data_IF_285054948066
#
_entry.id   IF_285054948066
#
_cell.length_a   1.000
_cell.length_b   1.000
_cell.length_c   1.000
_cell.angle_alpha   90.00
_cell.angle_beta   90.00
_cell.angle_gamma   90.00
#
_symmetry.space_group_name_H-M   'P 1'
#
loop_
_entity.id
_entity.type
_entity.pdbx_description
1 polymer ?
#
# COMPACT_ATOMS: atom_id res chain seq x y z
N UNK A 1 11.26 32.63 6.86
CA UNK A 1 11.14 31.74 7.96
C UNK A 1 10.06 31.08 7.52
N UNK A 2 9.73 30.09 6.81
CA UNK A 2 8.16 29.91 6.73
C UNK A 2 8.26 28.39 6.21
N UNK A 3 7.86 27.87 7.34
CA UNK A 3 7.93 25.94 7.49
C UNK A 3 7.03 25.78 6.76
N UNK A 4 7.17 25.51 5.13
CA UNK A 4 6.48 24.26 4.44
C UNK A 4 5.61 23.32 5.12
N UNK A 5 4.65 22.96 5.22
CA UNK A 5 4.16 22.16 5.98
C UNK A 5 3.83 21.32 4.79
N UNK A 6 4.14 20.23 4.62
CA UNK A 6 3.36 18.98 3.72
C UNK A 6 2.09 18.62 4.16
N UNK A 7 1.35 19.25 3.12
CA UNK A 7 -0.24 18.64 3.02
C UNK A 7 0.02 17.56 3.19
N UNK A 8 -0.47 16.89 4.73
CA UNK A 8 -0.66 15.58 5.04
C UNK A 8 -2.44 15.43 5.18
N UNK A 9 -2.71 14.13 5.36
CA UNK A 9 -4.18 14.03 4.57
C UNK A 9 -4.72 15.15 6.05
N UNK A 10 -6.23 15.87 5.16
CA UNK A 10 -6.86 16.72 5.98
C UNK A 10 -7.08 16.53 7.34
N UNK A 11 -6.75 17.52 7.95
CA UNK A 11 -7.10 17.90 9.47
C UNK A 11 -8.64 18.45 9.35
N UNK A 12 -9.42 16.95 9.69
CA UNK A 12 -10.51 17.36 10.23
C UNK A 12 -10.75 16.56 11.41
N UNK A 13 -10.84 17.21 12.57
CA UNK A 13 -10.43 16.17 13.91
C UNK A 13 -12.18 15.98 14.75
N UNK A 14 -12.56 14.83 14.44
CA UNK A 14 -13.72 14.34 14.72
C UNK A 14 -14.50 13.07 14.28
N UNK A 15 -13.74 12.57 13.15
CA UNK A 15 -14.56 11.58 12.49
C UNK A 15 -14.48 10.56 13.08
N UNK A 16 -15.83 9.95 13.25
CA UNK A 16 -15.75 8.28 13.38
C UNK A 16 -14.89 7.35 13.25
N UNK A 17 -15.02 6.24 13.39
CA UNK A 17 -13.51 5.04 13.09
C UNK A 17 -14.11 4.56 11.78
N UNK A 18 -15.19 4.91 11.46
CA UNK A 18 -16.11 4.40 9.91
C UNK A 18 -15.39 5.32 8.94
N UNK A 19 -14.42 6.25 9.45
CA UNK A 19 -13.45 7.15 8.36
C UNK A 19 -12.41 6.95 7.76
N UNK A 20 -12.01 5.84 8.75
CA UNK A 20 -10.48 5.30 8.74
C UNK A 20 -10.52 4.32 7.10
N UNK A 21 -11.85 4.17 6.83
CA UNK A 21 -12.18 3.20 5.94
C UNK A 21 -12.71 4.02 4.67
N UNK A 22 -12.93 4.96 4.88
CA UNK A 22 -13.81 5.80 3.53
C UNK A 22 -13.40 6.38 2.79
N UNK A 23 -11.96 6.51 2.36
CA UNK A 23 -11.63 6.69 1.48
C UNK A 23 -11.37 5.61 0.11
N UNK A 24 -12.72 5.29 -0.16
CA UNK A 24 -12.44 3.65 -1.05
C UNK A 24 -12.49 4.09 -2.79
N UNK A 25 -11.54 4.24 -3.45
CA UNK A 25 -12.49 4.55 -5.17
C UNK A 25 -12.74 3.00 -5.54
N UNK A 26 -13.81 3.36 -6.52
CA UNK A 26 -14.14 1.95 -7.23
C UNK A 26 -12.90 1.00 -8.05
N UNK A 27 -11.58 1.99 -8.30
CA UNK A 27 -10.72 1.57 -8.71
C UNK A 27 -9.71 0.40 -8.02
N UNK A 28 -9.66 1.38 -6.55
CA UNK A 28 -8.80 0.74 -5.50
C UNK A 28 -9.11 -0.88 -4.70
N UNK A 29 -10.84 -0.69 -4.51
CA UNK A 29 -11.26 -1.78 -4.36
C UNK A 29 -11.32 -3.09 -5.34
N UNK A 30 -11.41 -2.08 -7.04
CA UNK A 30 -11.34 -3.53 -7.82
C UNK A 30 -9.85 -3.95 -8.14
N UNK A 31 -8.79 -3.58 -7.77
CA UNK A 31 -7.28 -3.98 -7.77
C UNK A 31 -7.18 -4.84 -6.58
N UNK A 32 -7.83 -4.59 -5.50
CA UNK A 32 -8.10 -5.66 -4.18
C UNK A 32 -8.70 -6.61 -4.25
N UNK A 33 -9.99 -6.71 -5.16
CA UNK A 33 -10.44 -7.65 -5.15
C UNK A 33 -10.14 -8.75 -6.60
N UNK A 34 -9.09 -8.23 -7.43
CA UNK A 34 -8.76 -9.04 -8.69
C UNK A 34 -7.31 -9.36 -7.85
N UNK A 35 -6.84 -8.68 -6.87
CA UNK A 35 -5.37 -9.87 -6.26
C UNK A 35 -5.74 -10.65 -5.00
N UNK A 36 -6.81 -10.18 -4.66
CA UNK A 36 -7.24 -11.46 -3.18
C UNK A 36 -7.86 -12.32 -3.17
N UNK A 37 -9.05 -12.09 -4.31
CA UNK A 37 -9.95 -13.27 -4.52
C UNK A 37 -9.92 -14.02 -6.17
N UNK A 38 -9.72 -13.11 -7.10
CA UNK A 38 -9.65 -13.35 -8.63
C UNK A 38 -7.93 -14.38 -8.64
N UNK A 39 -7.25 -13.68 -8.71
CA UNK A 39 -5.28 -14.28 -8.71
C UNK A 39 -5.55 -15.75 -7.81
N UNK A 40 -5.51 -15.79 -6.74
CA UNK A 40 -5.81 -16.83 -5.85
C UNK A 40 -6.94 -17.98 -6.44
N UNK A 41 -8.12 -17.92 -7.23
CA UNK A 41 -8.98 -18.42 -7.18
C UNK A 41 -8.50 -19.61 -8.82
N UNK A 42 -7.71 -18.85 -9.72
CA UNK A 42 -6.80 -18.83 -10.91
C UNK A 42 -7.92 -19.22 -11.99
N UNK A 43 -9.18 -18.62 -11.47
CA UNK A 43 -9.99 -18.70 -12.61
C UNK A 43 -10.76 -17.08 -13.22
N UNK A 44 -11.34 -17.21 -14.29
CA UNK A 44 -11.72 -16.45 -14.87
C UNK A 44 -13.14 -15.83 -14.00
N UNK A 45 -13.57 -14.29 -13.72
CA UNK A 45 -14.59 -14.03 -13.39
C UNK A 45 -15.30 -13.12 -13.91
N UNK A 46 -16.81 -13.20 -13.89
CA UNK A 46 -17.67 -12.74 -14.50
C UNK A 46 -18.25 -11.19 -14.29
N UNK A 47 -18.57 -10.38 -15.18
CA UNK A 47 -18.70 -9.00 -14.51
C UNK A 47 -19.64 -8.67 -14.07
N UNK A 48 -20.79 -9.47 -14.06
CA UNK A 48 -21.51 -9.82 -12.78
C UNK A 48 -21.32 -9.85 -11.23
N UNK A 49 -20.10 -11.10 -10.87
CA UNK A 49 -19.31 -11.09 -9.97
C UNK A 49 -18.78 -9.87 -9.17
N UNK A 50 -18.07 -9.32 -10.34
CA UNK A 50 -17.54 -8.30 -9.90
C UNK A 50 -18.28 -6.99 -9.18
N UNK A 51 -19.36 -6.81 -10.28
CA UNK A 51 -20.61 -6.24 -9.79
C UNK A 51 -21.09 -5.88 -8.31
N UNK A 52 -21.27 -7.18 -8.16
CA UNK A 52 -21.95 -7.98 -6.77
C UNK A 52 -20.97 -7.31 -5.69
N UNK A 53 -19.43 -7.86 -5.96
CA UNK A 53 -18.85 -7.70 -4.60
C UNK A 53 -18.86 -6.16 -4.91
N UNK A 54 -18.17 -5.10 -6.00
CA UNK A 54 -18.24 -4.03 -5.46
C UNK A 54 -19.16 -3.10 -5.07
N UNK A 55 -20.56 -3.57 -5.44
CA UNK A 55 -21.98 -3.24 -4.66
C UNK A 55 -21.65 -3.25 -3.24
N UNK A 56 -21.78 -4.89 -2.49
CA UNK A 56 -21.46 -4.98 -1.19
C UNK A 56 -20.47 -4.39 -0.32
N UNK A 57 -19.53 -3.88 -1.24
CA UNK A 57 -18.37 -2.90 -0.86
C UNK A 57 -19.09 -1.06 -0.80
N UNK A 58 -20.24 -0.96 -0.98
CA UNK A 58 -21.06 0.56 -1.11
C UNK A 58 -20.37 1.16 -2.32
N UNK A 59 -20.19 0.56 -3.74
CA UNK A 59 -19.49 1.28 -5.22
C UNK A 59 -20.92 1.44 -5.94
N UNK A 60 -21.43 2.59 -5.97
CA UNK A 60 -22.74 2.17 -7.20
C UNK A 60 -22.16 1.55 -8.76
N UNK A 61 -23.42 0.78 -9.22
CA UNK A 61 -22.60 -0.29 -9.98
C UNK A 61 -22.40 0.26 -11.29
N UNK A 62 -23.23 1.86 -11.35
CA UNK A 62 -22.25 2.48 -12.54
C UNK A 62 -21.03 2.52 -12.09
N UNK A 63 -20.72 3.11 -11.21
CA UNK A 63 -19.19 3.15 -11.08
C UNK A 63 -18.29 1.64 -10.76
N UNK A 64 -18.54 0.99 -10.18
CA UNK A 64 -18.19 -0.77 -10.60
C UNK A 64 -17.88 -0.98 -12.23
N UNK A 65 -19.51 -0.96 -12.94
CA UNK A 65 -18.48 -1.35 -14.80
C UNK A 65 -17.50 -0.26 -15.20
N UNK A 66 -17.61 1.34 -14.58
CA UNK A 66 -16.72 1.97 -15.20
C UNK A 66 -14.89 1.79 -15.12
N UNK A 67 -15.56 0.90 -13.47
CA UNK A 67 -14.13 0.61 -12.88
C UNK A 67 -13.56 -0.59 -13.57
N UNK A 68 -14.13 -1.40 -14.10
CA UNK A 68 -14.07 -2.66 -14.59
C UNK A 68 -14.01 -2.30 -16.51
N UNK A 69 -14.28 -0.98 -16.72
CA UNK A 69 -14.25 -0.68 -18.23
C UNK A 69 -12.39 -0.27 -18.33
N UNK A 70 -12.15 0.69 -17.34
CA UNK A 70 -10.93 1.35 -17.22
C UNK A 70 -9.96 0.16 -16.94
N UNK A 71 -10.18 -0.78 -15.88
CA UNK A 71 -9.13 -1.63 -15.89
C UNK A 71 -8.72 -2.94 -17.50
N UNK A 72 -9.98 -2.82 -18.43
CA UNK A 72 -9.92 -3.34 -19.52
C UNK A 72 -8.68 -3.05 -20.28
N UNK A 73 -9.41 -1.38 -20.39
CA UNK A 73 -8.98 -0.34 -21.63
C UNK A 73 -7.08 -0.79 -21.10
N UNK A 74 -6.97 -0.66 -19.73
CA UNK A 74 -5.55 -0.42 -19.17
C UNK A 74 -4.57 -1.52 -19.33
N UNK A 75 -5.02 -2.77 -20.13
CA UNK A 75 -4.58 -3.86 -20.11
C UNK A 75 -4.12 -4.73 -18.76
N UNK A 76 -5.43 -4.69 -17.59
CA UNK A 76 -4.67 -5.24 -16.42
C UNK A 76 -5.81 -6.62 -16.47
N UNK A 77 -6.70 -6.90 -17.51
CA UNK A 77 -7.76 -8.06 -17.67
C UNK A 77 -8.02 -7.74 -19.22
N UNK A 78 -8.18 -9.19 -19.38
CA UNK A 78 -8.59 -9.40 -20.72
C UNK A 78 -9.92 -10.04 -21.01
N UNK A 79 -10.87 -9.37 -21.79
CA UNK A 79 -12.08 -9.95 -21.81
C UNK A 79 -12.54 -10.94 -22.79
N UNK A 80 -13.61 -12.09 -22.06
CA UNK A 80 -13.80 -13.52 -22.73
C UNK A 80 -15.25 -12.97 -23.11
N UNK A 81 -16.03 -13.27 -24.00
CA UNK A 81 -17.34 -13.24 -24.07
C UNK A 81 -18.03 -14.46 -24.27
N UNK A 82 -19.10 -15.22 -23.31
CA UNK A 82 -19.21 -15.92 -23.20
C UNK A 82 -21.24 -15.88 -22.97
N UNK A 83 -21.73 -15.83 -24.67
CA UNK A 83 -23.06 -15.89 -24.62
C UNK A 83 -23.16 -14.40 -24.47
N UNK A 84 -24.59 -13.52 -23.75
CA UNK A 84 -24.53 -12.49 -23.43
C UNK A 84 -23.83 -11.57 -22.05
N UNK A 85 -23.21 -12.37 -21.55
CA UNK A 85 -22.05 -12.33 -20.25
C UNK A 85 -21.07 -12.24 -20.47
N UNK A 86 -19.73 -10.97 -19.89
CA UNK A 86 -18.51 -11.16 -20.02
C UNK A 86 -17.48 -11.59 -19.23
N UNK A 87 -16.97 -12.26 -19.14
CA UNK A 87 -15.76 -12.54 -17.99
C UNK A 87 -14.03 -12.31 -18.47
N UNK A 88 -13.85 -12.36 -17.14
CA UNK A 88 -12.51 -11.59 -17.34
C UNK A 88 -11.20 -12.45 -16.27
N UNK A 89 -9.91 -12.12 -17.41
CA UNK A 89 -8.62 -12.93 -16.79
C UNK A 89 -7.68 -11.28 -16.62
N UNK A 90 -6.70 -12.35 -15.69
CA UNK A 90 -5.79 -10.85 -15.16
C UNK A 90 -4.81 -11.11 -16.49
N UNK A 91 -4.49 -10.11 -16.98
CA UNK A 91 -3.01 -9.81 -17.90
C UNK A 91 -1.77 -10.79 -16.48
N UNK A 92 -0.74 -10.91 -18.03
CA UNK A 92 0.27 -11.31 -17.68
C UNK A 92 1.17 -10.41 -16.61
N UNK A 93 1.26 -9.30 -17.16
CA UNK A 93 1.26 -7.66 -16.55
C UNK A 93 0.93 -7.61 -15.07
N UNK A 94 -0.22 -7.49 -14.94
CA UNK A 94 -0.70 -7.71 -13.77
C UNK A 94 -1.03 -8.79 -12.44
N UNK A 95 -0.29 -9.83 -12.84
CA UNK A 95 -0.08 -11.04 -11.97
C UNK A 95 1.22 -10.76 -11.87
N UNK A 96 2.12 -9.75 -12.34
CA UNK A 96 3.78 -9.71 -12.20
C UNK A 96 3.34 -8.26 -10.95
N UNK A 97 2.76 -7.85 -11.41
CA UNK A 97 2.68 -6.43 -10.05
C UNK A 97 1.90 -7.11 -9.39
N UNK A 98 1.06 -7.82 -8.80
CA UNK A 98 0.51 -8.40 -7.93
C UNK A 98 1.63 -9.47 -7.00
N UNK A 99 2.73 -10.15 -7.66
CA UNK A 99 3.54 -10.56 -7.17
C UNK A 99 4.64 -9.57 -6.30
N UNK A 100 4.76 -8.77 -6.78
CA UNK A 100 6.19 -7.66 -6.18
C UNK A 100 5.36 -6.84 -5.67
N UNK A 101 3.89 -6.60 -5.69
CA UNK A 101 3.38 -5.44 -4.64
C UNK A 101 3.05 -6.64 -3.13
N UNK A 102 2.58 -7.67 -3.30
CA UNK A 102 2.31 -8.72 -1.69
C UNK A 102 3.90 -8.89 -1.38
N UNK A 103 4.98 -8.81 -1.89
CA UNK A 103 6.12 -8.81 -1.02
C UNK A 103 6.34 -8.04 -0.18
N UNK A 104 6.07 -6.29 -1.35
CA UNK A 104 6.23 -5.01 -0.16
C UNK A 104 5.30 -5.15 1.54
N UNK A 105 3.92 -5.67 0.49
CA UNK A 105 2.93 -5.50 1.92
C UNK A 105 3.43 -6.53 3.08
N UNK A 106 3.38 -7.86 2.32
CA UNK A 106 3.80 -8.43 3.88
C UNK A 106 5.27 -8.30 4.70
N UNK A 107 6.04 -7.57 3.81
CA UNK A 107 6.88 -7.56 4.72
C UNK A 107 7.29 -6.58 5.75
N UNK A 108 6.13 -6.18 5.95
CA UNK A 108 5.71 -5.25 7.21
C UNK A 108 5.32 -6.03 8.50
N UNK A 109 4.71 -6.99 8.34
CA UNK A 109 4.62 -7.88 9.39
C UNK A 109 6.07 -8.32 9.92
N UNK A 110 6.99 -8.30 9.40
CA UNK A 110 8.30 -8.77 9.59
C UNK A 110 9.42 -8.14 8.98
N UNK A 111 9.70 -7.01 8.64
CA UNK A 111 10.46 -6.19 7.87
C UNK A 111 11.72 -6.02 8.44
N UNK A 112 13.04 -6.98 7.98
CA UNK A 112 13.91 -7.26 8.27
C UNK A 112 14.65 -7.51 9.78
N UNK A 113 14.67 -9.08 9.32
CA UNK A 113 14.99 -10.01 11.08
C UNK A 113 16.86 -10.22 11.20
N UNK A 114 17.16 -9.22 10.23
CA UNK A 114 18.96 -9.01 10.29
C UNK A 114 19.25 -7.55 9.35
N UNK A 115 19.34 -6.39 10.00
CA UNK A 115 19.60 -4.57 9.67
C UNK A 115 21.17 -5.17 9.98
N UNK A 116 21.78 -4.81 9.09
CA UNK A 116 23.54 -4.63 9.75
C UNK A 116 24.11 -3.61 9.36
N UNK A 117 23.33 -2.33 10.02
CA UNK A 117 23.48 -1.23 9.97
C UNK A 117 23.68 -0.35 9.30
N UNK A 118 23.74 -0.55 8.46
CA UNK A 118 23.92 -0.17 7.05
C UNK A 118 22.66 1.15 6.92
N UNK A 119 23.28 2.04 6.21
CA UNK A 119 22.22 3.04 5.40
C UNK A 119 22.27 3.32 4.26
N UNK A 120 21.67 3.52 3.07
CA UNK A 120 21.36 4.19 1.97
C UNK A 120 21.25 5.59 2.36
N UNK A 121 22.15 6.39 1.90
CA UNK A 121 22.26 8.18 2.10
C UNK A 121 22.30 8.51 0.92
N UNK A 122 21.40 9.39 0.51
CA UNK A 122 21.23 10.63 -0.50
C UNK A 122 21.46 12.24 0.14
N UNK A 123 22.42 13.19 -0.85
CA UNK A 123 22.81 14.13 -0.06
C UNK A 123 22.54 14.77 -2.05
N UNK A 124 21.01 15.58 -1.51
CA UNK A 124 20.23 15.83 -2.86
C UNK A 124 20.11 17.66 -3.18
N UNK A 125 20.95 18.48 -3.69
CA UNK A 125 20.27 19.65 -4.32
C UNK A 125 19.91 20.14 -5.19
N UNK A 126 18.59 20.08 -4.94
CA UNK A 126 17.47 20.85 -6.49
C UNK A 126 17.48 22.23 -6.61
N UNK A 127 17.94 22.26 -7.85
CA UNK A 127 18.29 23.47 -8.08
C UNK A 127 16.85 24.51 -8.56
N UNK A 128 17.28 25.99 -8.15
CA UNK A 128 15.85 26.56 -8.13
C UNK A 128 14.54 26.55 -9.09
N UNK A 129 15.61 26.88 -10.75
CA UNK A 129 14.88 26.43 -11.56
C UNK A 129 14.40 24.90 -12.04
N UNK A 130 14.45 23.95 -10.92
CA UNK A 130 14.10 22.68 -11.18
C UNK A 130 13.46 22.86 -10.13
N UNK A 131 12.29 23.22 -9.65
CA UNK A 131 11.51 23.16 -8.43
C UNK A 131 10.42 22.49 -8.74
N UNK A 132 9.69 22.40 -9.61
CA UNK A 132 8.34 21.10 -10.30
C UNK A 132 8.78 19.80 -9.98
N UNK A 133 10.26 19.33 -9.84
CA UNK A 133 10.60 17.92 -9.94
C UNK A 133 11.20 17.36 -7.86
N UNK A 134 10.81 18.68 -7.60
CA UNK A 134 10.62 18.53 -5.73
C UNK A 134 9.60 17.77 -5.31
N UNK A 135 8.39 17.40 -5.71
CA UNK A 135 7.55 16.98 -4.86
C UNK A 135 7.27 15.53 -5.54
N UNK A 136 7.65 15.03 -6.99
CA UNK A 136 7.80 13.68 -7.51
C UNK A 136 8.60 12.92 -6.97
N UNK A 137 10.02 13.62 -6.69
CA UNK A 137 11.29 13.66 -6.00
C UNK A 137 11.15 13.12 -4.36
N UNK A 138 9.81 14.05 -3.70
CA UNK A 138 10.30 14.32 -2.39
C UNK A 138 9.35 12.92 -2.01
N UNK A 139 8.39 12.83 -2.76
CA UNK A 139 7.12 11.41 -2.85
C UNK A 139 8.06 10.33 -3.50
N UNK A 140 8.35 10.18 -4.38
CA UNK A 140 9.42 8.84 -4.53
C UNK A 140 10.65 8.16 -3.59
N UNK A 141 11.06 9.20 -2.89
CA UNK A 141 12.37 8.82 -1.63
C UNK A 141 10.95 8.10 -0.26
N UNK A 142 9.76 9.52 -0.08
CA UNK A 142 8.98 8.66 1.27
C UNK A 142 8.53 7.19 0.43
N UNK A 143 8.12 7.06 -0.47
CA UNK A 143 8.09 5.66 -1.18
C UNK A 143 8.62 4.59 -0.83
N UNK A 144 10.11 4.53 -1.41
CA UNK A 144 10.89 4.50 -1.07
C UNK A 144 11.91 3.90 0.76
N UNK A 145 10.98 4.45 1.43
CA UNK A 145 11.34 4.81 2.50
C UNK A 145 12.38 5.33 2.98
N UNK A 146 12.58 6.51 2.42
CA UNK A 146 13.84 7.53 3.12
C UNK A 146 13.01 8.48 3.94
N UNK A 147 13.36 8.78 4.96
CA UNK A 147 13.61 9.81 5.61
C UNK A 147 14.34 11.09 5.42
N UNK A 148 13.86 12.49 6.05
CA UNK A 148 14.38 13.14 5.54
C UNK A 148 14.99 14.20 6.71
N UNK A 149 15.74 14.18 7.70
CA UNK A 149 15.97 14.68 9.09
C UNK A 149 17.02 16.22 9.59
N UNK A 150 17.18 16.60 7.72
CA UNK A 150 17.50 17.50 7.68
C UNK A 150 17.67 18.15 6.07
N UNK A 151 17.35 19.22 5.98
CA UNK A 151 16.96 19.40 4.04
C UNK A 151 18.23 19.12 3.43
N UNK A 152 17.89 18.50 2.48
CA UNK A 152 19.05 17.76 1.09
C UNK A 152 19.46 16.28 1.88
N UNK A 153 19.24 16.27 2.65
CA UNK A 153 19.87 14.85 3.36
C UNK A 153 18.65 14.08 3.36
N UNK A 154 19.14 12.31 2.99
CA UNK A 154 17.75 11.62 2.85
C UNK A 154 18.77 10.25 3.35
N UNK A 155 17.66 9.47 4.06
CA UNK A 155 18.50 8.33 4.58
C UNK A 155 17.43 7.35 4.77
N UNK A 156 17.87 5.77 4.24
CA UNK A 156 16.81 5.26 4.52
C UNK A 156 17.98 3.48 4.76
N UNK A 157 17.41 3.07 5.59
CA UNK A 157 18.14 1.52 6.18
C UNK A 157 17.74 0.22 4.77
N UNK A 158 17.01 0.66 3.64
CA UNK A 158 16.67 -0.20 2.69
C UNK A 158 17.56 0.14 1.70
N UNK A 159 18.69 -0.50 1.76
CA UNK A 159 20.23 -0.33 0.89
C UNK A 159 19.62 -1.12 -0.27
N UNK A 160 18.67 -2.29 -0.45
CA UNK A 160 18.48 -3.12 -1.79
C UNK A 160 17.51 -2.60 -2.15
N UNK A 161 16.69 -1.13 -2.21
CA UNK A 161 15.83 -0.11 -3.22
C UNK A 161 17.00 0.75 -3.70
N UNK A 162 18.34 1.00 -3.53
CA UNK A 162 18.95 1.36 -4.64
C UNK A 162 18.87 1.73 -6.17
N UNK A 163 18.58 0.60 -6.84
CA UNK A 163 17.97 0.38 -7.58
C UNK A 163 16.70 1.09 -8.05
N UNK A 164 16.01 1.22 -7.66
CA UNK A 164 14.49 1.66 -7.40
C UNK A 164 14.89 3.48 -7.57
N UNK A 165 15.53 3.43 -6.39
CA UNK A 165 16.27 5.12 -6.05
C UNK A 165 16.90 5.38 -7.21
N UNK A 166 17.70 4.68 -8.36
CA UNK A 166 18.50 5.31 -9.17
C UNK A 166 17.58 5.66 -10.19
N UNK A 167 16.55 4.67 -10.42
CA UNK A 167 15.33 5.18 -11.74
C UNK A 167 14.76 6.52 -11.43
N UNK A 168 14.60 6.51 -10.42
CA UNK A 168 13.48 8.28 -9.66
C UNK A 168 14.77 8.94 -10.42
N UNK A 169 16.06 8.84 -9.83
CA UNK A 169 16.93 9.83 -10.04
C UNK A 169 17.61 10.40 -11.51
N UNK A 170 17.47 9.10 -12.32
CA UNK A 170 17.70 9.04 -13.54
C UNK A 170 16.27 9.73 -14.58
N UNK A 171 15.19 9.34 -13.98
CA UNK A 171 13.69 9.86 -14.88
C UNK A 171 13.82 11.44 -14.45
N UNK A 172 13.89 11.85 -13.06
CA UNK A 172 13.90 13.20 -12.89
C UNK A 172 15.26 14.09 -13.59
N UNK A 173 16.16 13.76 -13.93
CA UNK A 173 17.34 14.15 -14.14
C UNK A 173 18.16 14.74 -13.24
N UNK A 174 18.37 14.21 -11.85
CA UNK A 174 19.04 14.81 -10.90
C UNK A 174 20.36 14.16 -10.58
N UNK A 175 21.29 13.42 -11.54
CA UNK A 175 22.14 12.94 -11.22
C UNK A 175 22.95 13.57 -10.94
N UNK A 176 23.48 14.80 -12.01
CA UNK A 176 24.77 15.67 -10.87
C UNK A 176 24.08 16.59 -10.01
N UNK A 177 23.14 16.27 -9.28
CA UNK A 177 22.78 16.85 -7.73
C UNK A 177 22.69 16.62 -6.70
N UNK A 178 22.94 14.54 -6.86
CA UNK A 178 23.09 13.48 -6.00
C UNK A 178 24.03 13.37 -5.56
N UNK A 179 24.25 12.94 -4.57
CA UNK A 179 25.85 12.54 -4.29
C UNK A 179 25.11 11.35 -3.36
N UNK A 180 25.51 9.77 -3.39
CA UNK A 180 24.85 8.03 -2.70
C UNK A 180 25.96 7.83 -2.26
N UNK A 181 25.64 7.36 -1.12
CA UNK A 181 26.69 6.51 -0.28
C UNK A 181 26.09 5.55 0.48
N UNK A 182 26.71 4.80 0.41
CA UNK A 182 25.96 3.13 1.37
C UNK A 182 27.45 3.07 2.74
N UNK A 183 26.63 3.30 4.05
CA UNK A 183 27.56 2.85 5.37
C UNK A 183 26.59 3.24 6.08
N UNK A 184 27.50 2.95 7.36
CA UNK A 184 26.93 3.33 9.02
C UNK A 184 27.29 4.65 9.11
N UNK A 185 26.14 5.08 10.09
CA UNK A 185 26.41 5.97 11.30
C UNK A 185 27.19 6.62 11.87
N UNK A 186 28.13 7.08 12.10
CA UNK A 186 29.46 7.02 12.81
C UNK A 186 28.38 7.90 14.42
N UNK A 187 29.24 7.97 15.64
CA UNK A 187 28.83 8.73 17.17
C UNK A 187 29.51 10.23 16.45
N UNK A 188 29.70 10.68 15.83
CA UNK A 188 30.05 12.12 15.42
C UNK A 188 28.66 12.85 15.35
N UNK A 189 28.24 13.73 16.05
CA UNK A 189 26.62 14.04 16.07
C UNK A 189 25.84 13.54 16.36
N UNK A 190 24.57 13.32 15.61
CA UNK A 190 23.26 12.99 16.01
C UNK A 190 23.46 11.65 15.69
N UNK A 191 22.99 11.14 16.76
CA UNK A 191 22.99 9.19 16.53
C UNK A 191 21.58 8.86 16.31
N UNK A 192 21.66 7.43 15.34
CA UNK A 192 20.91 7.19 14.77
C UNK A 192 19.29 6.76 15.38
N UNK A 193 18.99 7.40 16.53
CA UNK A 193 17.89 7.44 17.62
C UNK A 193 17.21 8.55 16.80
N UNK A 194 18.37 9.59 17.02
CA UNK A 194 18.18 11.29 15.95
C UNK A 194 17.86 11.38 14.90
N UNK A 195 18.15 10.36 14.48
CA UNK A 195 17.52 10.06 12.74
C UNK A 195 16.88 9.94 12.41
N UNK A 196 15.99 8.77 13.24
CA UNK A 196 14.99 8.52 13.14
C UNK A 196 13.94 9.40 13.46
N UNK A 197 13.97 10.12 14.51
CA UNK A 197 12.93 10.82 15.25
C UNK A 197 12.72 11.96 14.36
N UNK A 198 13.84 12.31 13.28
CA UNK A 198 13.75 13.75 12.75
C UNK A 198 13.76 13.64 11.47
N UNK A 199 13.74 12.12 11.00
CA UNK A 199 13.64 11.73 9.28
C UNK A 199 12.33 11.59 8.74
N UNK A 200 11.59 10.64 10.56
CA UNK A 200 9.81 10.39 10.09
C UNK A 200 8.81 10.89 11.41
N UNK A 201 7.74 11.19 10.36
CA UNK A 201 6.61 11.77 11.45
C UNK A 201 6.22 10.48 12.27
N UNK A 202 6.97 9.83 13.24
CA UNK A 202 6.28 8.84 13.48
C UNK A 202 5.11 8.65 14.59
N UNK A 203 5.47 9.96 15.58
CA UNK A 203 3.69 10.22 16.22
C UNK A 203 2.54 10.45 15.14
N UNK A 204 2.71 10.55 14.29
CA UNK A 204 1.48 10.99 13.63
C UNK A 204 1.17 9.54 12.68
N UNK A 205 2.19 8.50 12.51
CA UNK A 205 1.78 7.04 12.40
C UNK A 205 1.18 6.17 12.97
N UNK A 206 2.04 6.61 14.40
CA UNK A 206 1.29 6.17 15.73
C UNK A 206 0.01 6.02 16.08
N UNK A 207 -0.81 7.39 16.32
CA UNK A 207 -2.00 7.50 16.37
C UNK A 207 -2.75 6.80 15.28
N UNK A 208 -2.53 6.47 13.77
CA UNK A 208 -3.18 6.16 12.61
C UNK A 208 -3.14 4.58 13.08
N UNK A 209 -2.26 4.20 13.05
CA UNK A 209 -1.98 2.27 13.55
C UNK A 209 -2.92 2.17 14.96
N UNK A 210 -2.76 2.92 15.90
CA UNK A 210 -3.64 3.10 17.13
C UNK A 210 -5.15 2.81 16.40
N UNK A 211 -5.89 3.90 15.69
CA UNK A 211 -7.28 3.74 15.30
C UNK A 211 -7.69 2.61 13.93
N UNK A 212 -5.96 1.91 13.42
CA UNK A 212 -6.54 0.83 12.83
C UNK A 212 -6.26 -0.33 13.77
N UNK A 213 -5.86 -0.72 14.08
CA UNK A 213 -5.57 -1.75 15.35
C UNK A 213 -7.20 -1.39 16.50
N UNK A 214 -7.74 -0.87 16.55
CA UNK A 214 -9.00 -0.61 17.36
C UNK A 214 -10.22 -1.22 16.47
N UNK A 215 -10.15 -0.43 15.17
CA UNK A 215 -11.03 -0.84 14.33
C UNK A 215 -10.88 -2.59 13.87
N UNK A 216 -10.13 -2.87 13.38
CA UNK A 216 -9.64 -4.45 13.18
C UNK A 216 -9.34 -5.29 14.13
N UNK A 217 -9.47 -4.47 15.55
CA UNK A 217 -9.90 -5.61 16.54
C UNK A 217 -11.15 -5.77 17.00
N UNK A 218 -11.92 -5.32 16.88
CA UNK A 218 -13.78 -5.00 16.45
C UNK A 218 -14.57 -5.56 15.78
N UNK A 219 -13.45 -6.00 14.24
CA UNK A 219 -14.11 -6.94 13.49
C UNK A 219 -14.94 -8.17 13.66
N UNK A 220 -16.00 -8.32 13.60
CA UNK A 220 -17.15 -9.66 13.77
C UNK A 220 -18.02 -10.11 13.01
N UNK A 221 -18.07 -10.28 11.65
CA UNK A 221 -18.34 -10.86 10.22
C UNK A 221 -19.30 -11.31 11.12
N UNK A 222 -21.08 -11.45 10.84
CA UNK A 222 -21.24 -12.36 11.01
C UNK A 222 -22.10 -13.25 10.01
N UNK A 223 -22.03 -12.82 9.11
CA UNK A 223 -22.60 -13.60 7.73
C UNK A 223 -20.93 -13.92 6.91
N UNK A 224 -20.92 -14.89 5.61
CA UNK A 224 -20.01 -14.99 4.83
C UNK A 224 -19.77 -13.90 3.33
N UNK A 225 -21.22 -13.39 3.46
CA UNK A 225 -20.91 -12.00 2.79
C UNK A 225 -20.44 -10.75 3.40
N UNK A 226 -20.94 -10.74 4.77
CA UNK A 226 -20.01 -9.61 5.54
C UNK A 226 -18.42 -9.76 5.48
N UNK A 227 -18.09 -11.16 6.15
CA UNK A 227 -16.79 -11.57 6.02
C UNK A 227 -15.67 -11.75 4.85
N UNK A 228 -16.78 -11.32 3.51
CA UNK A 228 -15.80 -10.87 2.23
C UNK A 228 -15.80 -10.19 2.00
N UNK A 229 -16.94 -9.24 2.17
CA UNK A 229 -16.73 -7.80 2.04
C UNK A 229 -15.87 -7.13 3.42
N UNK A 230 -15.66 -7.31 4.31
CA UNK A 230 -14.62 -6.87 5.48
C UNK A 230 -13.07 -7.80 5.45
N UNK A 231 -13.25 -8.43 4.86
CA UNK A 231 -11.68 -9.26 4.38
C UNK A 231 -10.87 -7.85 3.38
N UNK A 232 -12.39 -8.04 1.92
CA UNK A 232 -11.49 -7.03 1.25
C UNK A 232 -11.53 -5.56 1.44
N UNK A 233 -12.37 -5.08 2.11
CA UNK A 233 -11.74 -3.42 3.09
C UNK A 233 -10.71 -3.37 4.07
N UNK A 234 -10.67 -4.04 4.93
CA UNK A 234 -9.49 -4.61 5.24
C UNK A 234 -8.39 -4.89 4.56
N UNK A 235 -8.21 -5.37 3.82
CA UNK A 235 -7.31 -5.71 2.69
C UNK A 235 -6.70 -4.38 2.03
N UNK A 236 -7.48 -3.69 1.69
CA UNK A 236 -7.83 -2.45 0.41
C UNK A 236 -6.74 -1.43 1.49
N UNK A 237 -7.10 -1.54 2.49
CA UNK A 237 -6.50 -0.50 3.66
C UNK A 237 -4.99 -0.71 3.84
N UNK A 238 -5.07 -2.04 4.56
CA UNK A 238 -3.34 -2.59 4.77
C UNK A 238 -2.49 -2.61 3.09
N UNK A 239 -3.13 -2.22 2.32
CA UNK A 239 -2.02 -2.31 0.60
C UNK A 239 -1.75 -0.92 0.84
N UNK A 240 -2.51 0.12 1.39
CA UNK A 240 -2.04 1.57 1.11
C UNK A 240 -0.77 1.66 3.14
N UNK A 241 -0.53 0.77 3.26
CA UNK A 241 0.15 0.99 4.70
C UNK A 241 1.66 0.98 3.81
N UNK A 242 2.20 0.53 2.92
CA UNK A 242 3.50 0.62 2.70
C UNK A 242 4.29 1.65 1.93
N UNK A 243 2.84 2.77 2.17
CA UNK A 243 2.89 3.96 1.34
C UNK A 243 3.52 5.18 2.26
N UNK A 244 3.14 4.65 3.40
CA UNK A 244 3.00 5.68 4.65
C UNK A 244 4.03 4.94 5.77
N UNK A 245 4.29 3.51 5.78
CA UNK A 245 5.45 3.24 6.55
C UNK A 245 6.53 3.15 6.46
N UNK A 246 7.91 3.78 6.62
CA UNK A 246 8.71 3.80 6.46
C UNK A 246 9.01 2.23 6.28
N UNK A 247 9.13 0.78 7.45
CA UNK A 247 9.25 -0.36 7.28
C UNK A 247 10.83 -0.41 8.22
N UNK A 248 11.01 0.68 9.19
CA UNK A 248 11.99 0.72 10.09
C UNK A 248 12.39 -0.41 10.61
N UNK A 249 13.47 -1.09 10.20
CA UNK A 249 13.84 -2.12 11.26
C UNK A 249 13.82 -1.90 12.42
N UNK A 250 13.78 -3.61 13.14
CA UNK A 250 13.53 -3.56 14.85
C UNK A 250 14.54 -2.93 15.99
N UNK A 251 15.64 -2.92 14.89
CA UNK A 251 16.60 -1.80 15.86
C UNK A 251 16.88 -0.88 15.81
N UNK A 252 16.16 -0.07 14.92
CA UNK A 252 16.36 1.39 14.93
C UNK A 252 14.84 1.79 15.29
N UNK A 253 13.49 0.72 15.21
CA UNK A 253 12.47 1.26 16.19
C UNK A 253 11.63 0.03 16.46
N UNK A 254 12.05 -0.70 17.54
CA UNK A 254 11.92 -1.68 18.50
C UNK A 254 10.01 -1.13 18.75
N UNK A 255 9.59 -2.44 19.08
CA UNK A 255 7.92 -2.56 19.45
C UNK A 255 6.87 -1.56 18.45
N UNK A 256 7.29 -1.43 17.44
CA UNK A 256 6.21 -0.83 16.43
C UNK A 256 5.35 -1.05 16.17
N UNK A 257 4.20 0.04 16.61
CA UNK A 257 2.37 -0.80 16.46
C UNK A 257 2.02 -0.91 15.15
N UNK A 258 3.15 -0.44 14.71
CA UNK A 258 2.78 -1.04 13.12
C UNK A 258 2.67 -2.33 12.69
N UNK A 259 3.86 -3.27 13.11
CA UNK A 259 3.76 -4.42 13.08
C UNK A 259 3.00 -5.26 13.44
N UNK A 260 2.46 -4.79 14.64
CA UNK A 260 1.41 -5.06 15.55
C UNK A 260 0.17 -5.76 14.63
N UNK A 261 0.17 -4.30 14.09
CA UNK A 261 -1.37 -4.24 13.37
C UNK A 261 -1.36 -5.10 11.74
N UNK A 262 -0.22 -5.33 11.47
CA UNK A 262 0.11 -5.90 10.37
C UNK A 262 -0.22 -7.37 11.00
N UNK A 263 1.06 -7.78 11.68
CA UNK A 263 0.16 -9.44 12.29
C UNK A 263 -1.22 -9.60 12.29
N UNK A 264 -1.84 -8.81 13.07
CA UNK A 264 -3.28 -8.99 13.63
C UNK A 264 -3.94 -8.86 12.11
N UNK A 265 -3.97 -8.02 11.38
CA UNK A 265 -4.37 -8.17 10.02
C UNK A 265 -4.33 -9.52 9.23
N UNK A 266 -3.57 -10.16 9.16
CA UNK A 266 -2.51 -11.32 8.64
C UNK A 266 -3.05 -12.69 9.48
N UNK A 267 -3.21 -12.48 10.35
CA UNK A 267 -3.92 -13.40 11.00
C UNK A 267 -5.42 -13.77 11.26
N UNK A 268 -5.98 -12.36 11.11
CA UNK A 268 -7.77 -12.47 10.71
C UNK A 268 -7.63 -12.53 8.86
N UNK A 269 -6.57 -12.52 8.37
CA UNK A 269 -6.73 -13.06 6.94
C UNK A 269 -6.67 -14.58 6.35
N UNK A 270 -5.57 -14.94 7.09
CA UNK A 270 -5.71 -16.36 7.14
C UNK A 270 -6.60 -17.06 7.98
N UNK A 271 -7.39 -16.63 9.00
CA UNK A 271 -8.79 -17.17 9.70
C UNK A 271 -10.21 -17.17 8.76
N UNK A 272 -10.31 -15.89 8.03
CA UNK A 272 -11.00 -16.03 6.94
C UNK A 272 -11.01 -16.61 5.63
N UNK A 273 -9.67 -17.11 5.15
CA UNK A 273 -9.38 -17.69 3.98
C UNK A 273 -10.45 -18.53 3.58
N UNK A 274 -10.62 -19.45 4.04
CA UNK A 274 -11.81 -20.41 4.10
C UNK A 274 -12.75 -19.79 3.34
N UNK A 275 -13.48 -19.24 4.29
CA UNK A 275 -14.85 -18.43 4.06
C UNK A 275 -14.84 -17.79 2.87
N UNK A 276 -14.12 -16.59 2.81
CA UNK A 276 -13.62 -15.50 1.44
C UNK A 276 -13.72 -16.68 0.64
N UNK A 277 -13.12 -17.55 0.56
CA UNK A 277 -12.46 -18.63 -1.02
C UNK A 277 -13.73 -18.94 -1.28
N UNK A 278 -14.61 -19.83 -0.47
CA UNK A 278 -16.15 -20.25 -0.36
C UNK A 278 -17.04 -19.41 -0.90
N UNK A 279 -17.06 -17.93 -0.08
CA UNK A 279 -18.04 -17.54 -0.30
C UNK A 279 -17.46 -16.84 -2.51
N UNK A 280 -17.08 -16.75 -2.53
CA UNK A 280 -16.57 -15.90 -3.20
C UNK A 280 -16.07 -16.84 -4.70
N UNK A 281 -16.14 -17.91 -4.60
CA UNK A 281 -16.42 -19.42 -5.60
C UNK A 281 -17.73 -19.38 -5.79
N UNK A 282 -18.85 -19.36 -4.53
CA UNK A 282 -20.52 -19.51 -4.69
C UNK A 282 -21.11 -18.29 -5.73
N UNK A 283 -20.66 -17.24 -5.40
CA UNK A 283 -21.07 -15.88 -5.97
C UNK A 283 -20.43 -15.78 -7.52
N UNK A 284 -19.08 -16.80 -7.56
CA UNK A 284 -18.49 -16.43 -9.23
C UNK A 284 -19.28 -17.53 -9.88
N UNK A 285 -19.85 -18.80 -9.37
CA UNK A 285 -20.60 -20.35 -10.14
C UNK A 285 -22.08 -19.76 -10.64
N UNK A 286 -22.91 -19.22 -9.31
CA UNK A 286 -24.42 -18.35 -9.65
C UNK A 286 -23.98 -17.72 -10.79
N UNK A 287 -23.44 -16.46 -10.94
CA UNK A 287 -23.01 -15.41 -12.04
C UNK A 287 -22.74 -16.21 -13.68
N UNK A 288 -22.71 -17.70 -13.55
CA UNK A 288 -22.55 -18.03 -14.89
C UNK A 288 -23.64 -19.17 -15.35
N UNK A 289 -24.63 -19.14 -14.54
CA UNK A 289 -26.09 -19.95 -14.41
C UNK A 289 -26.89 -19.18 -14.88
N UNK A 290 -27.35 -17.91 -15.61
CA UNK A 290 -28.44 -16.55 -15.46
C UNK A 290 -28.40 -16.32 -17.18
#
# INVERSE_FOLDING_TARGET
MSSAVVDGPDRDSGGSLTNLFSRRSARSLLVTVLGELVLPSGHPVWTSTLVHILKGLGIEEKAARQAIARASSSGWIHAERQGREVRWTLSDRMVQIFHTGSVRVHSLSDPFSSWDGSWLTLVTTIPHDRRSVRRPFYSGLTWAGFGNPTPGLWLSPHVERAAEVRGLVDELELGEHTYSFVGTVDTIGVRPEGIVSRGWDLDTLEKYYSGVLEVVGSLRPASLDETLFTHVQMINEWQQMPRIDPQLPEALLPDWIGRMVARRIESLRAQWATQVKTRFAQINLGAGSE
#
